data_IF_322743107070
#
_entry.id   IF_322743107070
#
_cell.length_a   1.000
_cell.length_b   1.000
_cell.length_c   1.000
_cell.angle_alpha   90.00
_cell.angle_beta   90.00
_cell.angle_gamma   90.00
#
_symmetry.space_group_name_H-M   'P 1'
#
loop_
_entity.id
_entity.type
_entity.pdbx_description
1 polymer ?
#
# COMPACT_ATOMS: atom_id res chain seq x y z
N UNK A 1 -5.68 -8.79 17.05
CA UNK A 1 -4.62 -8.41 16.56
C UNK A 1 -5.06 -6.75 15.94
N UNK A 2 -4.24 -6.49 16.40
CA UNK A 2 -4.26 -4.48 16.57
C UNK A 2 -4.52 -4.17 14.56
N UNK A 3 -3.83 -4.83 13.69
CA UNK A 3 -4.14 -4.81 12.07
C UNK A 3 -4.90 -5.11 11.83
N UNK A 4 -5.59 -6.13 12.22
CA UNK A 4 -7.37 -6.82 11.53
C UNK A 4 -8.22 -5.87 12.45
N UNK A 5 -8.16 -4.83 13.57
CA UNK A 5 -9.12 -4.31 14.07
C UNK A 5 -8.59 -3.13 13.31
N UNK A 6 -7.67 -2.40 13.15
CA UNK A 6 -7.51 -1.17 11.98
C UNK A 6 -8.10 -1.28 11.25
N UNK A 7 -8.49 -2.79 10.32
CA UNK A 7 -8.45 -3.17 8.80
C UNK A 7 -10.30 -2.43 8.70
N UNK A 8 -10.85 -3.36 10.38
CA UNK A 8 -12.30 -3.03 10.67
C UNK A 8 -12.77 -1.95 10.86
N UNK A 9 -12.05 -1.20 11.24
CA UNK A 9 -11.98 0.74 11.15
C UNK A 9 -12.14 1.05 10.20
N UNK A 10 -11.38 0.49 9.48
CA UNK A 10 -11.02 1.61 8.37
C UNK A 10 -11.63 1.70 6.50
N UNK A 11 -11.89 0.11 6.48
CA UNK A 11 -12.54 -0.40 5.47
C UNK A 11 -13.05 -1.47 5.60
N UNK A 12 -14.60 -1.33 6.90
CA UNK A 12 -15.62 -1.68 7.28
C UNK A 12 -16.30 -2.60 6.32
N UNK A 13 -16.61 -1.68 5.08
CA UNK A 13 -17.75 -2.61 3.91
C UNK A 13 -16.45 -3.36 2.76
N UNK A 14 -15.52 -2.98 2.79
CA UNK A 14 -14.78 -3.00 1.63
C UNK A 14 -13.59 -4.84 1.74
N UNK A 15 -14.31 -5.31 2.48
CA UNK A 15 -13.64 -6.87 2.86
C UNK A 15 -12.22 -6.85 3.83
N UNK A 16 -12.32 -6.44 4.77
CA UNK A 16 -11.31 -6.03 5.65
C UNK A 16 -10.46 -7.15 6.06
N UNK A 17 -9.14 -7.24 6.22
CA UNK A 17 -8.42 -8.49 6.25
C UNK A 17 -8.70 -8.94 8.00
N UNK A 18 -8.77 -10.10 8.12
CA UNK A 18 -8.53 -10.96 9.04
C UNK A 18 -7.46 -10.89 9.88
N UNK A 19 -7.43 -11.24 11.08
CA UNK A 19 -6.36 -11.83 11.84
C UNK A 19 -5.17 -12.87 11.31
N UNK A 20 -6.15 -13.82 10.70
CA UNK A 20 -5.43 -15.33 9.84
C UNK A 20 -5.00 -14.78 8.78
N UNK A 21 -5.62 -13.82 7.56
CA UNK A 21 -4.72 -13.03 6.62
C UNK A 21 -3.55 -12.64 6.82
N UNK A 22 -3.69 -11.46 7.66
CA UNK A 22 -1.89 -11.35 8.59
C UNK A 22 -0.80 -12.02 9.18
N UNK A 23 -1.58 -13.25 9.61
CA UNK A 23 -0.71 -14.47 9.98
C UNK A 23 -0.14 -14.97 8.81
N UNK A 24 -0.81 -15.23 7.96
CA UNK A 24 -0.54 -16.09 6.81
C UNK A 24 0.64 -14.93 5.67
N UNK A 25 0.05 -13.62 5.62
CA UNK A 25 1.24 -12.80 5.06
C UNK A 25 2.33 -12.57 5.77
N UNK A 26 2.66 -12.90 6.99
CA UNK A 26 3.58 -12.14 8.15
C UNK A 26 4.34 -13.44 7.43
N UNK A 27 4.01 -14.41 7.95
CA UNK A 27 5.07 -16.28 7.42
C UNK A 27 5.95 -16.09 6.43
N UNK A 28 5.27 -15.15 5.30
CA UNK A 28 5.32 -15.54 3.74
C UNK A 28 6.60 -15.05 3.32
N UNK A 29 7.40 -16.18 2.40
CA UNK A 29 8.27 -15.42 1.81
C UNK A 29 7.90 -14.31 0.23
N UNK A 30 6.56 -14.65 0.03
CA UNK A 30 5.66 -13.88 -1.07
C UNK A 30 5.15 -12.48 -0.66
N UNK A 31 5.72 -11.92 0.55
CA UNK A 31 5.07 -10.86 1.16
C UNK A 31 6.18 -9.95 2.10
N UNK A 32 6.64 -8.95 2.22
CA UNK A 32 6.98 -7.73 3.12
C UNK A 32 5.68 -7.34 3.67
N UNK A 33 6.00 -7.41 5.15
CA UNK A 33 4.90 -6.75 5.85
C UNK A 33 5.40 -5.39 6.87
N UNK A 34 5.25 -4.35 6.67
CA UNK A 34 5.72 -3.26 7.79
C UNK A 34 4.42 -2.72 8.78
N UNK A 35 5.17 -2.31 9.87
CA UNK A 35 4.42 -1.78 11.11
C UNK A 35 5.17 -0.40 11.25
N UNK A 36 3.83 0.34 11.95
CA UNK A 36 4.33 1.49 11.97
C UNK A 36 3.95 2.03 13.55
N UNK A 37 5.09 2.90 14.40
CA UNK A 37 4.54 2.32 16.40
C UNK A 37 5.07 3.63 16.98
N UNK A 38 4.01 3.90 17.51
CA UNK A 38 4.24 5.15 18.43
C UNK A 38 3.94 4.78 20.05
N UNK A 39 4.73 5.07 20.50
CA UNK A 39 4.73 4.74 21.94
C UNK A 39 4.86 3.25 22.17
N UNK A 40 5.24 2.39 21.67
CA UNK A 40 4.94 0.78 21.33
C UNK A 40 4.29 0.44 20.90
N UNK A 41 3.08 1.21 20.81
CA UNK A 41 1.27 0.58 19.71
C UNK A 41 1.68 0.95 18.66
N UNK A 42 1.55 -0.40 17.99
CA UNK A 42 1.02 -0.50 15.77
C UNK A 42 -0.03 0.74 15.83
N UNK A 43 0.54 1.56 15.08
CA UNK A 43 -0.84 2.87 14.82
C UNK A 43 -0.39 2.55 13.36
N UNK A 44 -0.18 1.80 12.67
CA UNK A 44 0.14 1.55 11.32
C UNK A 44 0.48 0.19 10.62
N UNK A 45 0.17 0.45 9.22
CA UNK A 45 0.73 -1.10 8.85
C UNK A 45 0.63 -1.26 7.10
N UNK A 46 1.60 -2.10 6.21
CA UNK A 46 1.09 -2.20 5.01
C UNK A 46 1.53 -3.88 4.74
N UNK A 47 0.97 -4.45 3.70
CA UNK A 47 1.52 -5.37 3.41
C UNK A 47 1.57 -5.11 2.00
N UNK A 48 2.70 -5.75 1.22
CA UNK A 48 3.66 -5.85 -0.40
C UNK A 48 3.71 -7.13 -0.59
N UNK A 49 3.07 -7.50 -1.51
CA UNK A 49 2.87 -8.80 -2.04
C UNK A 49 4.06 -8.89 -3.01
N UNK A 50 4.85 -9.78 -3.22
CA UNK A 50 6.00 -10.36 -4.34
C UNK A 50 5.27 -11.43 -4.94
N UNK A 51 5.37 -10.91 -6.44
CA UNK A 51 4.74 -11.61 -7.38
C UNK A 51 5.75 -12.07 -8.82
N UNK A 52 5.73 -13.23 -9.18
CA UNK A 52 7.42 -13.95 -10.21
C UNK A 52 8.10 -14.10 -9.90
N UNK A 53 8.96 -14.53 -10.30
CA UNK A 53 10.23 -15.21 -10.47
C UNK A 53 11.41 -14.33 -9.99
N UNK A 54 12.61 -14.56 -9.37
CA UNK A 54 13.80 -13.56 -9.61
C UNK A 54 14.20 -13.45 -10.68
N UNK A 55 14.17 -11.91 -11.08
CA UNK A 55 14.45 -11.04 -12.05
C UNK A 55 13.73 -10.88 -13.16
N UNK A 56 12.17 -11.15 -12.35
CA UNK A 56 10.97 -10.79 -13.40
C UNK A 56 9.69 -10.46 -12.63
N UNK A 57 10.23 -9.55 -11.29
CA UNK A 57 8.98 -9.51 -10.51
C UNK A 57 8.50 -8.44 -10.29
N UNK A 58 7.23 -8.52 -9.89
CA UNK A 58 6.07 -7.55 -10.14
C UNK A 58 5.78 -7.56 -8.32
N UNK A 59 5.35 -6.41 -8.06
CA UNK A 59 5.01 -6.04 -6.47
C UNK A 59 3.31 -5.82 -6.21
N UNK A 60 2.60 -5.88 -5.19
CA UNK A 60 1.48 -5.66 -5.35
C UNK A 60 1.13 -5.30 -3.75
N UNK A 61 1.01 -3.70 -3.83
CA UNK A 61 0.24 -3.11 -2.44
C UNK A 61 -0.92 -3.77 -1.69
N UNK A 62 -0.96 -4.71 -1.34
CA UNK A 62 -2.37 -5.52 -0.82
C UNK A 62 -2.94 -4.88 0.31
N UNK A 63 -2.59 -4.00 1.34
CA UNK A 63 -2.76 -3.06 2.09
C UNK A 63 -2.33 -1.96 2.97
N UNK A 64 -2.49 -0.92 2.95
CA UNK A 64 -2.01 -0.29 4.13
C UNK A 64 -3.16 0.43 4.92
N UNK A 65 -2.80 0.31 5.95
CA UNK A 65 -3.97 1.40 6.96
C UNK A 65 -3.07 2.26 7.67
N UNK A 66 -3.11 3.33 8.13
CA UNK A 66 -3.04 3.83 9.31
C UNK A 66 -4.15 4.41 10.71
N UNK A 67 -4.22 4.05 11.79
CA UNK A 67 -4.94 4.86 12.91
C UNK A 67 -5.42 5.69 12.49
N UNK A 68 -6.78 6.31 12.70
CA UNK A 68 -7.58 7.87 12.35
C UNK A 68 -6.76 8.66 13.24
N UNK A 69 -6.56 8.17 14.49
CA UNK A 69 -6.22 8.96 15.68
C UNK A 69 -4.54 9.40 15.15
N UNK A 70 -4.20 9.08 14.56
CA UNK A 70 -2.30 9.04 13.76
C UNK A 70 -2.62 9.53 12.49
N UNK A 71 -3.35 9.85 11.55
CA UNK A 71 -3.37 10.25 10.04
C UNK A 71 -3.10 11.97 10.18
N UNK A 72 -2.74 12.29 8.88
CA UNK A 72 -2.16 13.74 8.93
C UNK A 72 -0.40 13.79 9.55
N UNK A 73 0.13 12.92 9.71
CA UNK A 73 1.36 12.77 10.25
C UNK A 73 2.59 12.24 9.32
N UNK A 74 2.45 11.93 8.34
CA UNK A 74 3.03 11.12 7.36
C UNK A 74 3.55 9.65 7.42
N UNK A 75 2.75 8.89 8.56
CA UNK A 75 3.26 7.56 8.48
C UNK A 75 2.89 6.48 7.10
N UNK A 76 1.70 6.96 6.46
CA UNK A 76 1.07 6.56 5.16
C UNK A 76 2.31 6.54 4.18
N UNK A 77 2.71 7.55 4.07
CA UNK A 77 3.82 8.10 3.22
C UNK A 77 5.29 7.30 3.51
N UNK A 78 5.50 7.30 4.91
CA UNK A 78 6.77 6.66 5.39
C UNK A 78 6.58 5.16 5.06
N UNK A 79 4.98 4.37 5.24
CA UNK A 79 5.01 3.36 4.74
C UNK A 79 4.97 2.89 3.30
N UNK A 80 4.23 4.01 2.90
CA UNK A 80 4.24 3.36 0.99
C UNK A 80 5.98 3.64 0.86
N UNK A 81 6.55 4.54 1.10
CA UNK A 81 8.18 4.93 0.46
C UNK A 81 9.13 3.52 0.86
N UNK A 82 8.77 2.69 2.01
CA UNK A 82 9.62 1.62 2.48
C UNK A 82 8.96 0.17 1.67
N UNK A 83 7.36 0.68 1.00
CA UNK A 83 7.26 -0.60 -0.02
C UNK A 83 8.22 -0.26 -1.29
N UNK A 84 8.22 1.07 -1.47
CA UNK A 84 8.33 1.45 -2.70
C UNK A 84 10.07 1.11 -3.25
N UNK A 85 10.89 1.09 -1.51
CA UNK A 85 12.18 1.21 -1.80
C UNK A 85 12.72 -0.33 -2.24
N UNK A 86 11.37 -1.19 -1.20
CA UNK A 86 11.82 -2.98 -1.59
C UNK A 86 12.00 -2.93 -3.46
N UNK A 87 10.81 -2.40 -3.87
CA UNK A 87 10.68 -2.98 -5.14
C UNK A 87 11.69 -2.02 -6.39
N UNK A 88 12.09 -0.88 -6.12
CA UNK A 88 12.70 -0.30 -6.54
C UNK A 88 13.92 -0.89 -6.98
N UNK A 89 14.37 -1.78 -5.40
CA UNK A 89 15.53 -2.29 -5.48
C UNK A 89 15.45 -3.77 -6.23
N UNK A 90 14.63 -4.06 -6.64
CA UNK A 90 14.23 -5.36 -7.80
C UNK A 90 13.97 -4.82 -9.62
N UNK A 91 14.26 -3.15 -9.20
CA UNK A 91 13.53 -2.30 -10.55
C UNK A 91 12.35 -2.94 -10.80
N UNK A 92 11.65 -3.29 -10.39
CA UNK A 92 10.04 -3.70 -10.21
C UNK A 92 8.91 -3.00 -10.45
N UNK A 93 7.96 -3.45 -11.57
CA UNK A 93 6.47 -2.18 -10.78
C UNK A 93 5.54 -2.44 -9.98
N UNK A 94 4.96 -1.72 -9.38
CA UNK A 94 4.11 -2.05 -8.32
C UNK A 94 2.34 -1.83 -8.91
N UNK A 95 1.92 -2.65 -8.44
CA UNK A 95 0.14 -2.29 -9.00
C UNK A 95 -0.43 -2.54 -7.25
N UNK A 96 -1.83 -1.74 -7.71
CA UNK A 96 -3.02 -1.93 -6.64
C UNK A 96 -4.24 -1.38 -6.96
N UNK A 97 -4.81 -1.76 -5.94
CA UNK A 97 -6.15 -1.10 -6.34
C UNK A 97 -6.60 -0.26 -5.27
N UNK A 98 -7.37 1.10 -5.40
CA UNK A 98 -8.45 1.68 -4.38
C UNK A 98 -9.44 2.40 -5.03
N UNK A 99 -10.29 2.07 -4.09
CA UNK A 99 -11.48 3.27 -4.17
C UNK A 99 -11.51 4.46 -4.90
N UNK A 100 -12.36 4.11 -6.07
CA UNK A 100 -12.58 5.60 -7.00
C UNK A 100 -12.79 7.12 -6.47
N UNK A 101 -13.51 6.77 -4.87
CA UNK A 101 -13.58 8.04 -4.23
C UNK A 101 -12.33 8.48 -2.84
N UNK A 102 -11.48 7.23 -3.11
CA UNK A 102 -10.05 7.61 -1.95
C UNK A 102 -9.32 8.72 -2.79
N UNK A 103 -9.89 9.71 -2.84
CA UNK A 103 -9.17 10.87 -3.11
C UNK A 103 -7.82 11.15 -2.54
N UNK A 104 -8.01 11.23 -1.45
CA UNK A 104 -6.20 11.49 -0.60
C UNK A 104 -5.51 9.98 -0.66
N UNK A 105 -5.49 8.93 -0.81
CA UNK A 105 -5.15 8.08 -1.27
C UNK A 105 -4.47 8.13 -2.74
N UNK A 106 -5.43 8.43 -3.78
CA UNK A 106 -5.16 8.03 -4.68
C UNK A 106 -3.86 9.47 -5.13
N UNK A 107 -4.16 10.64 -4.62
CA UNK A 107 -3.08 11.52 -4.49
C UNK A 107 -1.94 11.42 -4.19
N UNK A 108 -2.18 10.63 -3.04
CA UNK A 108 -0.48 9.97 -2.52
C UNK A 108 0.09 8.73 -3.46
N UNK A 109 -0.35 8.24 -4.24
CA UNK A 109 0.00 7.40 -5.03
C UNK A 109 0.51 7.97 -6.03
N UNK A 110 -0.35 8.70 -6.40
CA UNK A 110 0.12 9.75 -8.15
C UNK A 110 1.28 10.00 -7.67
N UNK A 111 1.85 11.00 -6.25
CA UNK A 111 2.52 11.66 -5.89
C UNK A 111 3.77 10.86 -6.14
N UNK A 112 3.72 9.57 -5.80
CA UNK A 112 5.19 8.74 -5.95
C UNK A 112 4.95 7.54 -7.28
N UNK A 113 4.66 8.39 -8.67
CA UNK A 113 4.62 7.83 -9.95
C UNK A 113 3.85 6.36 -10.01
N UNK A 114 2.47 6.29 -9.35
CA UNK A 114 1.61 5.28 -10.04
C UNK A 114 0.27 6.61 -10.60
N UNK A 115 -0.32 5.52 -11.64
CA UNK A 115 -1.04 6.29 -12.88
C UNK A 115 -2.33 5.22 -12.57
N UNK A 116 -3.47 5.93 -13.03
CA UNK A 116 -4.46 5.08 -13.38
C UNK A 116 -4.84 4.76 -14.62
N UNK A 117 -4.66 3.00 -14.38
CA UNK A 117 -4.75 2.41 -16.02
C UNK A 117 -5.53 1.25 -16.12
N UNK A 118 -6.59 1.42 -15.31
CA UNK A 118 -8.00 0.60 -15.01
C UNK A 118 -8.91 0.82 -14.68
N UNK A 119 -9.94 0.38 -14.46
CA UNK A 119 -11.33 0.47 -13.20
C UNK A 119 -12.05 -0.81 -13.41
N UNK A 120 -11.73 -1.11 -12.10
CA UNK A 120 -12.77 -2.20 -11.79
C UNK A 120 -14.21 -1.85 -11.10
N UNK A 121 -15.53 -1.85 -11.69
CA UNK A 121 -16.37 -1.71 -10.94
C UNK A 121 -16.84 -2.60 -9.99
N UNK A 122 -17.57 -2.27 -9.29
CA UNK A 122 -17.62 -2.88 -7.70
C UNK A 122 -17.31 -4.12 -7.68
N UNK A 123 -16.11 -3.61 -7.69
CA UNK A 123 -14.54 -4.37 -6.72
C UNK A 123 -15.18 -4.64 -5.40
N UNK A 124 -15.10 -3.83 -4.39
CA UNK A 124 -14.92 -4.27 -3.25
C UNK A 124 -16.34 -4.79 -2.94
N UNK A 125 -16.21 -5.46 -1.59
CA UNK A 125 -17.35 -6.39 -0.90
C UNK A 125 -17.61 -6.27 1.02
N UNK A 126 -18.86 -5.68 1.06
CA UNK A 126 -20.38 -5.76 0.42
C UNK A 126 -20.51 -4.42 -0.04
N UNK A 127 -19.68 -3.76 -0.08
CA UNK A 127 -20.10 -1.84 -0.27
C UNK A 127 -20.25 -2.21 -2.16
N UNK A 128 -19.70 -2.81 -2.99
CA UNK A 128 -20.12 -2.68 -4.26
C UNK A 128 -19.07 -1.39 -4.45
N UNK A 129 -17.98 -0.86 -3.96
CA UNK A 129 -17.46 0.15 -4.53
C UNK A 129 -16.81 -0.12 -5.70
N UNK A 130 -16.75 1.15 -6.74
CA UNK A 130 -15.52 0.76 -7.56
C UNK A 130 -14.34 0.76 -6.88
N UNK A 131 -13.37 0.80 -7.79
CA UNK A 131 -11.42 1.00 -7.97
C UNK A 131 -10.84 1.14 -8.71
N UNK A 132 -10.02 2.15 -8.72
CA UNK A 132 -8.96 2.06 -9.87
C UNK A 132 -7.93 1.55 -10.00
N UNK A 133 -7.41 0.87 -10.68
CA UNK A 133 -6.35 0.02 -10.74
C UNK A 133 -5.45 1.10 -11.73
N UNK A 134 -4.14 1.21 -10.59
CA UNK A 134 -2.69 1.88 -10.74
C UNK A 134 -1.83 0.78 -10.79
N UNK A 135 -0.80 1.51 -11.64
CA UNK A 135 0.57 0.86 -11.77
C UNK A 135 1.60 1.85 -11.62
N UNK A 136 2.35 1.71 -10.84
CA UNK A 136 3.97 2.36 -10.77
C UNK A 136 5.24 1.69 -11.79
N UNK A 137 5.53 2.26 -12.92
CA UNK A 137 6.40 1.25 -13.40
C UNK A 137 7.94 1.43 -13.05
N UNK A 138 8.41 0.31 -13.55
CA UNK A 138 9.61 -0.01 -12.85
C UNK A 138 11.16 1.70 -13.18
N UNK A 139 11.36 1.89 -12.09
CA UNK A 139 12.22 2.80 -11.67
C UNK A 139 11.47 4.52 -11.97
N UNK A 140 10.04 4.16 -11.93
CA UNK A 140 9.16 5.03 -11.45
C UNK A 140 10.06 6.44 -10.63
N UNK A 141 9.85 7.57 -10.22
CA UNK A 141 9.68 8.38 -8.99
C UNK A 141 8.58 8.94 -9.24
N UNK A 142 8.56 9.44 -7.57
CA UNK A 142 7.31 10.83 -7.47
C UNK A 142 8.04 12.00 -8.01
N UNK A 143 7.05 12.81 -8.52
CA UNK A 143 7.20 14.30 -8.54
C UNK A 143 7.86 15.08 -7.49
N UNK A 144 7.95 14.79 -6.66
CA UNK A 144 8.43 15.22 -5.29
C UNK A 144 9.79 15.03 -4.91
N UNK A 145 9.97 13.80 -5.73
CA UNK A 145 11.89 13.32 -5.34
C UNK A 145 12.92 14.46 -5.86
N UNK A 146 12.11 14.82 -6.97
CA UNK A 146 13.10 15.31 -8.22
C UNK A 146 13.99 16.64 -7.53
N UNK A 147 13.88 17.26 -6.28
CA UNK A 147 14.56 18.36 -6.02
C UNK A 147 15.39 17.90 -4.53
N UNK A 148 15.78 16.41 -4.26
CA UNK A 148 15.97 16.36 -3.12
C UNK A 148 17.39 15.27 -3.83
N UNK A 149 17.15 14.87 -4.39
CA UNK A 149 18.27 13.85 -5.20
C UNK A 149 19.40 14.09 -5.10
N UNK A 150 20.20 15.08 -5.35
CA UNK A 150 21.03 15.47 -5.30
C UNK A 150 21.74 15.54 -4.01
N UNK A 151 21.41 15.13 -3.04
CA UNK A 151 21.43 15.78 -1.38
C UNK A 151 22.65 13.93 -1.06
N UNK A 152 22.27 13.25 -2.03
CA UNK A 152 23.43 12.27 -1.43
C UNK A 152 24.48 12.37 -2.37
#
# INVERSE_FOLDING_TARGET
MRCADLERVLFPADGPWSAAAFLSEIGSRHAHCFAARADGVLVGYAVLAVLGPEGDREYEVHTIGVDPAHQGRGIGRTLLRRMLDVADADAAPVVLDVRTDNVPARTLYEAHGFEVVGLRPRYYRPSRADAHLMVRPAGARGQNDGGKVSDR
#
